data_IF_998517067687
#
_entry.id   IF_998517067687
#
_cell.length_a   1.000
_cell.length_b   1.000
_cell.length_c   1.000
_cell.angle_alpha   90.00
_cell.angle_beta   90.00
_cell.angle_gamma   90.00
#
_symmetry.space_group_name_H-M   'P 1'
#
loop_
_entity.id
_entity.type
_entity.pdbx_description
1 polymer ?
#
# COMPACT_ATOMS: atom_id res chain seq x y z
N UNK A 1 27.37 -11.30 -7.49
CA UNK A 1 26.43 -12.10 -7.15
C UNK A 1 26.87 -13.23 -8.74
N UNK A 2 26.79 -14.18 -6.99
CA UNK A 2 26.77 -15.54 -7.57
C UNK A 2 26.41 -16.46 -8.75
N UNK A 3 25.38 -16.19 -9.46
CA UNK A 3 24.10 -16.16 -10.47
C UNK A 3 23.74 -17.32 -9.85
N UNK A 4 23.45 -17.89 -8.70
CA UNK A 4 22.80 -19.05 -7.85
C UNK A 4 21.26 -18.24 -7.39
N UNK A 5 20.25 -19.58 -8.31
CA UNK A 5 19.32 -18.86 -7.88
C UNK A 5 18.47 -19.13 -6.39
N UNK A 6 18.21 -18.03 -5.34
CA UNK A 6 17.89 -18.20 -4.68
C UNK A 6 16.42 -18.33 -3.87
N UNK A 7 15.70 -17.87 -5.16
CA UNK A 7 14.15 -18.32 -5.10
C UNK A 7 13.92 -18.65 -6.47
N UNK A 8 12.04 -18.01 -6.06
CA UNK A 8 11.20 -18.09 -7.67
C UNK A 8 9.77 -17.58 -7.04
N UNK A 9 9.63 -16.74 -7.90
CA UNK A 9 8.47 -16.13 -7.73
C UNK A 9 7.50 -16.28 -8.47
N UNK A 10 5.83 -16.78 -8.47
CA UNK A 10 4.94 -16.93 -9.47
C UNK A 10 4.51 -15.57 -9.77
N UNK A 11 4.28 -15.38 -11.08
CA UNK A 11 3.89 -14.18 -11.54
C UNK A 11 2.43 -14.64 -11.24
N UNK A 12 1.95 -13.40 -11.22
CA UNK A 12 0.01 -13.31 -11.17
C UNK A 12 -0.30 -12.69 -12.69
N UNK A 13 -1.13 -13.66 -13.30
CA UNK A 13 -1.89 -13.16 -14.61
C UNK A 13 -2.87 -11.88 -14.45
N UNK A 14 -3.55 -11.30 -15.13
CA UNK A 14 -4.68 -10.74 -15.31
C UNK A 14 -5.80 -11.32 -14.27
N UNK A 15 -5.94 -12.68 -14.59
CA UNK A 15 -6.89 -13.61 -14.03
C UNK A 15 -7.06 -13.75 -12.58
N UNK A 16 -5.49 -13.95 -11.91
CA UNK A 16 -4.89 -13.72 -10.64
C UNK A 16 -5.16 -12.88 -9.86
N UNK A 17 -5.38 -11.56 -10.59
CA UNK A 17 -5.07 -9.90 -10.58
C UNK A 17 -6.70 -9.45 -10.12
N UNK A 18 -7.44 -9.91 -11.17
CA UNK A 18 -8.95 -10.01 -10.78
C UNK A 18 -9.31 -10.63 -9.51
N UNK A 19 -9.34 -11.74 -9.55
CA UNK A 19 -9.51 -12.02 -7.85
C UNK A 19 -8.86 -11.98 -7.05
N UNK A 20 -7.71 -10.96 -7.11
CA UNK A 20 -7.35 -9.99 -5.89
C UNK A 20 -8.10 -8.72 -5.58
N UNK A 21 -8.51 -8.18 -6.79
CA UNK A 21 -9.45 -6.73 -6.97
C UNK A 21 -10.77 -7.75 -6.28
N UNK A 22 -11.44 -8.44 -6.88
CA UNK A 22 -12.54 -8.92 -6.42
C UNK A 22 -12.79 -9.31 -4.65
N UNK A 23 -12.04 -10.36 -4.29
CA UNK A 23 -11.38 -9.70 -2.67
C UNK A 23 -11.23 -9.18 -1.96
N UNK A 24 -11.06 -8.05 -2.64
CA UNK A 24 -10.47 -6.76 -1.52
C UNK A 24 -11.79 -6.03 -2.52
N UNK A 25 -12.96 -5.90 -3.04
CA UNK A 25 -14.35 -5.78 -3.22
C UNK A 25 -14.81 -6.29 -2.76
N UNK A 26 -15.45 -7.31 -2.47
CA UNK A 26 -16.22 -8.40 -1.10
C UNK A 26 -15.96 -8.04 0.26
N UNK A 27 -14.46 -7.69 0.60
CA UNK A 27 -14.81 -7.33 2.05
C UNK A 27 -14.28 -6.20 2.40
N UNK A 28 -14.63 -4.87 0.69
CA UNK A 28 -15.06 -3.50 1.63
C UNK A 28 -15.93 -3.08 2.03
N UNK A 29 -17.32 -3.73 1.76
CA UNK A 29 -18.62 -2.88 2.55
C UNK A 29 -18.26 -3.20 3.90
N UNK A 30 -17.99 -4.13 4.66
CA UNK A 30 -17.64 -3.99 6.03
C UNK A 30 -16.63 -3.74 6.70
N UNK A 31 -15.54 -4.10 6.07
CA UNK A 31 -14.38 -3.36 6.83
C UNK A 31 -14.92 -1.60 6.65
N UNK A 32 -15.29 -0.80 5.52
CA UNK A 32 -15.91 0.39 5.12
C UNK A 32 -16.87 1.03 6.49
N UNK A 33 -17.70 -0.07 6.89
CA UNK A 33 -18.93 0.03 8.04
C UNK A 33 -18.16 0.14 9.31
N UNK A 34 -16.49 -0.84 9.10
CA UNK A 34 -15.99 -1.13 10.75
C UNK A 34 -15.62 0.45 11.55
N UNK A 35 -15.43 0.26 12.50
CA UNK A 35 -15.52 2.25 13.43
C UNK A 35 -14.04 2.79 12.72
N UNK A 36 -13.70 3.77 13.34
CA UNK A 36 -12.34 4.24 12.77
C UNK A 36 -11.49 3.90 14.22
N UNK A 37 -11.96 3.77 15.30
CA UNK A 37 -11.14 2.92 16.25
C UNK A 37 -10.68 1.37 16.24
N UNK A 38 -11.55 0.84 15.92
CA UNK A 38 -11.69 -1.02 15.74
C UNK A 38 -10.64 -0.97 14.61
N UNK A 39 -10.22 0.03 13.40
CA UNK A 39 -9.90 -0.33 12.79
C UNK A 39 -8.28 0.21 12.99
N UNK A 40 -8.18 1.43 14.05
CA UNK A 40 -7.16 1.83 14.39
C UNK A 40 -5.99 0.93 15.50
N UNK A 41 -7.40 -0.11 16.32
CA UNK A 41 -6.91 -1.16 16.96
C UNK A 41 -5.79 -2.18 16.25
N UNK A 42 -6.66 -2.40 15.26
CA UNK A 42 -5.63 -3.46 14.17
C UNK A 42 -4.31 -2.71 13.93
N UNK A 43 -4.54 -1.81 13.51
CA UNK A 43 -2.72 -0.69 13.57
C UNK A 43 -1.84 -0.82 14.08
N UNK A 44 -2.41 -0.70 15.64
CA UNK A 44 -1.30 -0.52 16.38
C UNK A 44 -0.80 -2.03 17.02
N UNK A 45 -1.92 -3.07 17.08
CA UNK A 45 -1.60 -4.45 16.56
C UNK A 45 -0.52 -4.55 15.85
N UNK A 46 -0.40 -4.19 14.52
CA UNK A 46 0.32 -4.01 13.34
C UNK A 46 1.67 -3.83 13.71
N UNK A 47 1.48 -2.78 14.06
CA UNK A 47 3.00 -1.90 14.71
C UNK A 47 3.60 -3.14 15.58
N UNK A 48 3.33 -3.29 16.71
CA UNK A 48 3.71 -3.97 17.56
C UNK A 48 4.43 -5.73 16.93
N UNK A 49 3.65 -6.14 15.90
CA UNK A 49 3.94 -7.36 15.40
C UNK A 49 4.96 -6.86 14.54
N UNK A 50 5.14 -5.70 13.77
CA UNK A 50 6.42 -5.57 12.86
C UNK A 50 7.53 -5.25 14.14
N UNK A 51 7.25 -4.77 15.09
CA UNK A 51 8.78 -4.58 16.44
C UNK A 51 9.11 -5.69 16.50
N UNK A 52 8.15 -6.65 17.21
CA UNK A 52 8.53 -8.27 17.39
C UNK A 52 9.26 -8.97 16.38
N UNK A 53 9.31 -8.50 15.25
CA UNK A 53 9.15 -9.28 14.38
C UNK A 53 10.78 -8.65 13.03
N UNK A 54 11.00 -7.55 13.77
CA UNK A 54 11.91 -6.38 13.06
C UNK A 54 13.39 -7.18 12.60
N UNK A 55 13.86 -8.19 13.15
CA UNK A 55 14.80 -9.07 13.22
C UNK A 55 14.53 -10.22 11.77
N UNK A 56 13.58 -10.69 11.97
CA UNK A 56 13.33 -11.45 10.44
C UNK A 56 12.95 -10.56 9.04
N UNK A 57 12.45 -9.32 9.45
CA UNK A 57 11.75 -8.35 8.45
C UNK A 57 13.20 -8.11 7.58
N UNK A 58 14.09 -7.67 8.51
CA UNK A 58 15.96 -7.05 8.03
C UNK A 58 16.47 -8.12 7.74
N UNK A 59 16.35 -9.59 8.19
CA UNK A 59 16.74 -10.69 7.26
C UNK A 59 16.32 -10.94 6.31
N UNK A 60 15.17 -10.28 5.60
CA UNK A 60 14.12 -10.77 4.40
C UNK A 60 14.78 -9.80 3.48
N UNK A 61 14.61 -8.25 3.83
CA UNK A 61 15.18 -7.19 3.15
C UNK A 61 16.81 -7.83 2.47
N UNK A 62 17.45 -8.27 3.51
CA UNK A 62 19.24 -7.91 3.41
C UNK A 62 18.87 -9.08 2.63
N UNK A 63 18.14 -10.18 2.35
CA UNK A 63 19.00 -11.33 1.33
C UNK A 63 18.33 -11.11 0.47
N UNK A 64 17.06 -10.84 -0.08
CA UNK A 64 16.76 -10.36 -1.34
C UNK A 64 17.49 -9.14 -2.15
N UNK A 65 17.28 -7.97 -1.48
CA UNK A 65 17.89 -6.47 -1.80
C UNK A 65 19.30 -6.98 -2.16
N UNK A 66 20.13 -7.12 -0.66
CA UNK A 66 21.77 -7.23 -0.53
C UNK A 66 21.99 -6.13 0.56
N UNK A 67 20.85 -5.07 0.81
CA UNK A 67 21.23 -4.50 1.97
C UNK A 67 22.14 -4.90 3.15
N UNK A 68 22.79 -4.21 3.53
CA UNK A 68 23.53 -4.60 5.23
C UNK A 68 22.30 -4.27 6.35
N UNK A 69 22.18 -5.02 6.93
CA UNK A 69 21.37 -5.42 8.63
C UNK A 69 20.63 -3.57 9.06
N UNK A 70 21.88 -3.17 8.98
CA UNK A 70 21.32 -1.53 9.59
C UNK A 70 21.02 -0.80 8.56
N UNK A 71 21.20 -0.95 7.45
CA UNK A 71 20.32 -0.20 6.42
C UNK A 71 18.73 -0.78 6.43
N UNK A 72 18.55 -2.19 6.41
CA UNK A 72 17.34 -2.77 6.36
C UNK A 72 16.17 -2.62 7.49
N UNK A 73 17.27 -2.23 8.53
CA UNK A 73 16.34 -1.50 10.04
C UNK A 73 15.88 -0.62 9.69
N UNK A 74 16.91 0.46 9.20
CA UNK A 74 16.57 1.90 9.22
C UNK A 74 15.64 2.15 7.93
N UNK A 75 15.27 1.27 7.22
CA UNK A 75 13.78 1.15 5.98
C UNK A 75 13.04 0.86 6.49
N UNK A 76 12.99 -0.11 6.98
CA UNK A 76 11.47 -1.05 8.44
C UNK A 76 11.16 0.29 9.45
N UNK A 77 12.12 0.75 9.89
CA UNK A 77 11.73 1.98 11.05
C UNK A 77 11.05 3.07 10.30
N UNK A 78 11.74 3.35 9.15
CA UNK A 78 10.72 4.47 8.51
C UNK A 78 9.66 4.19 7.53
N UNK A 79 9.09 2.99 7.82
CA UNK A 79 7.87 2.70 7.53
C UNK A 79 6.99 2.13 8.24
N UNK A 80 7.41 1.62 9.61
CA UNK A 80 6.92 1.72 11.07
C UNK A 80 6.11 3.46 11.77
N UNK A 81 7.42 4.25 11.32
CA UNK A 81 7.04 5.41 11.41
C UNK A 81 5.37 6.13 11.14
N UNK A 82 5.07 5.24 9.53
CA UNK A 82 3.88 5.89 8.51
C UNK A 82 2.59 4.73 9.69
N UNK A 83 3.12 3.47 9.99
CA UNK A 83 2.30 2.68 10.65
C UNK A 83 1.31 3.32 12.13
N UNK A 84 2.41 4.02 12.97
CA UNK A 84 1.93 4.71 13.84
C UNK A 84 1.22 5.78 13.72
N UNK A 85 1.66 6.76 12.25
CA UNK A 85 0.65 7.56 12.02
C UNK A 85 -0.70 7.18 11.31
N UNK A 86 -0.75 6.22 10.71
CA UNK A 86 -1.82 5.07 10.89
C UNK A 86 -2.79 5.16 11.99
N UNK A 87 -2.26 4.81 13.12
CA UNK A 87 -2.42 4.53 14.10
C UNK A 87 -3.90 5.43 14.99
N UNK A 88 -3.34 6.91 14.45
CA UNK A 88 -4.05 8.25 14.87
C UNK A 88 -4.78 9.07 13.79
N UNK A 89 -5.50 7.80 12.54
CA UNK A 89 -6.29 8.23 11.83
C UNK A 89 -7.60 8.65 12.05
N UNK A 90 -7.92 7.96 13.42
CA UNK A 90 -9.59 8.58 13.60
C UNK A 90 -9.42 9.78 14.08
N UNK A 91 -8.54 10.46 14.25
CA UNK A 91 -8.33 12.01 14.73
C UNK A 91 -8.28 13.08 13.21
N UNK A 92 -8.17 12.52 12.09
CA UNK A 92 -7.72 12.75 10.70
C UNK A 92 -9.48 12.61 9.96
N UNK A 93 -10.24 11.27 10.66
CA UNK A 93 -11.18 11.39 9.98
C UNK A 93 -12.33 12.08 10.11
N UNK A 94 -12.31 13.25 11.42
CA UNK A 94 -13.02 14.07 11.40
C UNK A 94 -13.42 14.99 10.68
N UNK A 95 -14.69 15.37 10.25
CA UNK A 95 -15.04 16.58 9.43
C UNK A 95 -15.10 17.67 9.84
N UNK A 96 -15.90 18.85 9.64
CA UNK A 96 -15.92 20.03 9.97
C UNK A 96 -17.77 20.52 10.11
N UNK A 97 -17.67 21.24 10.58
CA UNK A 97 -19.16 21.90 10.85
C UNK A 97 -19.22 23.24 10.68
N UNK A 98 -20.09 23.90 9.73
CA UNK A 98 -19.51 25.44 9.77
C UNK A 98 -21.98 25.36 10.08
N UNK A 99 -21.84 26.93 10.97
CA UNK A 99 -23.09 26.98 11.81
C UNK A 99 -23.66 27.89 10.83
N UNK A 100 -24.77 27.96 10.24
CA UNK A 100 -25.76 29.18 9.85
C UNK A 100 -24.98 30.01 8.95
N UNK A 101 -24.45 29.16 7.52
CA UNK A 101 -23.53 29.54 6.50
C UNK A 101 -24.82 30.39 5.63
N UNK A 102 -26.32 30.61 5.74
CA UNK A 102 -26.96 31.63 5.29
C UNK A 102 -28.41 31.06 5.98
N UNK A 103 -29.27 31.81 5.61
CA UNK A 103 -30.39 31.88 6.79
C UNK A 103 -31.34 30.07 6.62
N UNK A 104 -30.88 29.87 7.29
CA UNK A 104 -31.88 28.32 7.65
C UNK A 104 -30.71 26.95 7.05
N UNK A 105 -29.35 27.57 7.06
CA UNK A 105 -28.68 26.65 6.28
C UNK A 105 -27.60 26.20 6.95
N UNK A 106 -27.36 24.72 7.22
CA UNK A 106 -25.87 24.78 7.76
C UNK A 106 -25.06 23.46 7.07
N UNK A 107 -23.92 23.96 6.62
CA UNK A 107 -22.77 22.65 5.80
C UNK A 107 -21.82 21.94 6.77
N UNK A 108 -21.67 21.03 6.64
CA UNK A 108 -20.98 20.02 7.25
C UNK A 108 -20.51 18.88 5.87
N UNK A 109 -19.11 18.66 6.18
CA UNK A 109 -17.88 17.51 5.53
C UNK A 109 -18.14 16.28 6.95
N UNK A 110 -18.31 15.39 5.29
CA UNK A 110 -17.82 13.84 6.04
C UNK A 110 -16.70 13.28 5.14
N UNK A 111 -15.80 12.55 5.66
CA UNK A 111 -14.94 11.85 5.13
C UNK A 111 -15.11 10.22 4.62
N UNK A 112 -15.39 9.43 3.58
CA UNK A 112 -15.35 8.37 3.32
C UNK A 112 -14.62 7.65 2.51
N UNK A 113 -14.73 6.24 2.87
CA UNK A 113 -13.22 5.33 2.31
C UNK A 113 -13.74 5.50 0.44
N UNK A 114 -13.09 5.09 -0.33
CA UNK A 114 -13.13 5.51 -1.74
C UNK A 114 -13.59 3.85 -2.51
N UNK A 115 -13.15 3.19 -1.75
CA UNK A 115 -13.11 1.55 -1.75
C UNK A 115 -12.02 0.72 -1.84
N UNK A 116 -11.26 -0.40 -3.37
CA UNK A 116 -10.59 -1.06 -3.23
C UNK A 116 -8.83 0.19 -3.57
N UNK A 117 -8.24 0.57 -3.18
CA UNK A 117 -7.36 1.03 -3.37
C UNK A 117 -6.32 -0.05 -4.16
N UNK A 118 -5.09 0.35 -5.01
CA UNK A 118 -3.99 -0.21 -4.98
C UNK A 118 -2.81 0.47 -5.37
N UNK A 119 -1.58 -0.47 -4.83
CA UNK A 119 -0.40 -0.20 -4.41
C UNK A 119 0.97 -0.81 -5.44
N UNK A 120 1.56 -0.12 -6.18
CA UNK A 120 2.68 -0.42 -7.22
C UNK A 120 3.71 -0.05 -6.41
N UNK A 121 5.03 -0.72 -5.56
CA UNK A 121 6.19 -0.40 -5.04
C UNK A 121 7.36 -1.38 -5.57
N UNK A 122 8.68 -0.34 -5.79
CA UNK A 122 9.93 -0.70 -6.65
C UNK A 122 10.17 -1.78 -5.34
N UNK A 123 11.39 -2.31 -5.80
CA UNK A 123 12.61 -3.48 -5.53
C UNK A 123 13.36 -2.71 -4.28
N UNK A 124 14.23 -1.58 -4.08
CA UNK A 124 14.57 -0.51 -3.10
C UNK A 124 14.30 -0.40 -2.30
N UNK A 125 13.28 -0.75 -1.78
CA UNK A 125 12.83 -0.29 -0.32
C UNK A 125 11.40 -1.26 -0.22
N UNK A 126 11.34 -2.54 -0.18
CA UNK A 126 10.07 -3.50 -0.10
C UNK A 126 9.43 -3.57 1.38
N UNK A 127 9.84 -2.80 2.08
CA UNK A 127 8.70 -3.00 3.47
C UNK A 127 9.17 -1.83 3.68
N UNK A 128 9.57 -0.20 3.42
CA UNK A 128 9.08 0.90 3.54
C UNK A 128 8.25 1.20 3.05
N UNK A 129 8.13 1.47 1.26
CA UNK A 129 7.54 1.80 0.46
C UNK A 129 5.97 1.05 0.30
N UNK A 130 5.85 -0.32 0.72
CA UNK A 130 4.57 -0.60 0.91
C UNK A 130 3.76 0.00 2.11
N UNK A 131 4.66 0.28 3.20
CA UNK A 131 3.97 0.39 4.16
C UNK A 131 3.82 2.11 4.38
N UNK A 132 4.02 2.88 3.22
CA UNK A 132 3.83 3.96 3.06
C UNK A 132 2.39 4.21 2.54
N UNK A 133 1.67 2.94 2.17
CA UNK A 133 0.27 2.89 0.79
C UNK A 133 -0.23 2.33 1.43
N UNK A 134 -0.43 1.21 2.18
CA UNK A 134 -1.97 0.12 2.23
C UNK A 134 -1.85 0.45 4.11
N UNK A 135 -1.11 0.53 5.30
CA UNK A 135 -1.50 1.27 6.23
C UNK A 135 -2.70 2.46 6.42
N UNK A 136 -2.21 3.48 5.88
CA UNK A 136 -2.63 4.20 5.45
C UNK A 136 -4.71 4.07 4.83
N UNK A 137 -4.22 3.79 4.19
CA UNK A 137 -5.66 3.52 3.13
C UNK A 137 -6.62 2.30 4.07
N UNK A 138 -5.90 1.77 4.46
CA UNK A 138 -7.24 0.64 5.44
C UNK A 138 -7.31 1.06 6.54
N UNK A 139 -6.60 2.21 7.46
CA UNK A 139 -7.06 2.79 8.35
C UNK A 139 -8.18 3.95 8.08
N UNK A 140 -7.89 4.22 6.94
CA UNK A 140 -9.46 5.16 6.59
C UNK A 140 -10.42 4.40 6.02
N UNK A 141 -10.56 2.79 6.09
CA UNK A 141 -11.55 1.90 5.84
C UNK A 141 -11.72 1.29 3.93
N UNK A 142 -10.94 2.19 3.48
CA UNK A 142 -10.54 1.51 1.88
C UNK A 142 -9.72 -0.08 1.84
N UNK A 143 -9.79 -1.14 0.95
CA UNK A 143 -9.33 -2.54 0.68
C UNK A 143 -8.01 -2.38 0.27
N UNK A 144 -7.46 -2.81 0.06
CA UNK A 144 -5.83 -2.93 -0.56
C UNK A 144 -5.23 -4.00 -1.71
N UNK A 145 -4.62 -3.98 -2.69
CA UNK A 145 -4.24 -4.18 -3.24
C UNK A 145 -3.03 -3.94 -3.91
N UNK A 146 -1.88 -5.09 -3.24
CA UNK A 146 -0.15 -4.27 -3.29
C UNK A 146 0.20 -5.41 -4.44
N UNK A 147 1.10 -4.72 -5.32
CA UNK A 147 1.95 -5.10 -6.21
C UNK A 147 3.06 -5.00 -5.87
N UNK A 148 4.22 -5.64 -5.23
CA UNK A 148 5.44 -5.84 -4.57
C UNK A 148 6.14 -6.10 -6.25
N UNK A 149 7.37 -5.88 -5.94
CA UNK A 149 8.37 -6.16 -6.61
C UNK A 149 8.74 -7.35 -6.85
N UNK A 150 8.72 -8.66 -8.13
CA UNK A 150 8.93 -9.73 -7.87
C UNK A 150 10.73 -9.97 -7.49
N UNK A 151 11.29 -9.02 -7.64
CA UNK A 151 13.04 -9.76 -7.41
C UNK A 151 12.85 -9.39 -5.95
N UNK A 152 12.51 -9.07 -4.75
CA UNK A 152 12.13 -9.29 -3.55
C UNK A 152 10.76 -9.19 -3.11
N UNK A 153 10.18 -10.32 -3.31
CA UNK A 153 8.67 -10.50 -2.39
C UNK A 153 8.54 -10.59 -1.21
N UNK A 154 9.51 -11.42 -0.30
CA UNK A 154 8.79 -11.59 0.55
C UNK A 154 9.21 -11.07 1.47
N UNK A 155 9.52 -9.94 1.78
CA UNK A 155 9.13 -8.73 2.77
C UNK A 155 8.02 -8.24 2.76
N UNK A 156 7.71 -8.19 1.88
CA UNK A 156 5.91 -7.27 1.58
C UNK A 156 4.39 -8.91 1.79
N UNK A 157 5.08 -9.95 1.56
CA UNK A 157 4.78 -11.11 1.79
C UNK A 157 4.32 -11.37 3.58
N UNK A 158 5.55 -11.30 3.78
CA UNK A 158 5.27 -11.29 5.66
C UNK A 158 4.97 -10.19 5.82
N UNK A 159 5.09 -8.86 5.62
CA UNK A 159 4.15 -7.99 6.25
C UNK A 159 2.69 -8.08 6.19
N UNK A 160 2.29 -8.95 5.06
CA UNK A 160 0.40 -8.91 5.00
C UNK A 160 -0.12 -10.56 5.67
N UNK A 161 1.42 -10.88 6.04
CA UNK A 161 0.85 -11.78 7.17
C UNK A 161 0.91 -11.35 8.86
N UNK A 162 1.77 -10.63 8.88
CA UNK A 162 1.69 -9.95 10.13
C UNK A 162 0.20 -8.84 10.26
N UNK A 163 -0.21 -8.33 8.86
CA UNK A 163 -1.45 -7.45 8.95
C UNK A 163 -2.55 -8.78 9.20
N UNK A 164 -2.93 -9.75 8.75
CA UNK A 164 -3.81 -10.87 9.19
C UNK A 164 -3.57 -11.32 10.27
N UNK A 165 -2.39 -11.08 11.64
CA UNK A 165 -2.47 -11.77 12.53
C UNK A 165 -2.73 -10.72 13.87
N UNK A 166 -2.49 -9.43 13.41
CA UNK A 166 -3.12 -7.51 13.92
C UNK A 166 -4.58 -7.69 13.97
N UNK A 167 -4.85 -8.92 12.95
CA UNK A 167 -6.76 -8.98 13.54
C UNK A 167 -7.07 -7.98 11.95
N UNK A 168 -6.77 -7.72 10.43
CA UNK A 168 -7.21 -7.90 9.47
C UNK A 168 -7.84 -8.56 8.77
N UNK A 169 -9.55 -8.38 8.60
CA UNK A 169 -9.78 -9.35 7.93
C UNK A 169 -9.64 -9.68 6.81
N UNK A 170 -10.00 -11.22 6.36
CA UNK A 170 -9.21 -11.74 4.71
C UNK A 170 -10.11 -10.87 3.91
N UNK A 171 -9.35 -10.10 2.76
CA UNK A 171 -9.34 -9.09 1.50
C UNK A 171 -9.46 -7.82 1.52
N UNK A 172 -9.18 -7.42 2.69
CA UNK A 172 -8.54 -5.80 3.10
C UNK A 172 -7.47 -5.90 3.11
N UNK A 173 -6.67 -6.80 3.26
CA UNK A 173 -5.17 -6.47 2.23
C UNK A 173 -4.83 -7.69 1.52
N UNK A 174 -4.64 -7.70 0.14
CA UNK A 174 -4.70 -8.99 -0.98
C UNK A 174 -3.00 -8.56 -1.22
N UNK A 175 -1.76 -9.44 -1.81
CA UNK A 175 -0.90 -9.46 -2.15
C UNK A 175 -0.82 -9.84 -3.15
N UNK A 176 -0.04 -9.43 -4.71
CA UNK A 176 -0.11 -10.20 -5.66
C UNK A 176 0.94 -9.19 -6.45
N UNK A 177 1.65 -10.72 -6.38
CA UNK A 177 3.32 -10.62 -7.23
C UNK A 177 2.81 -11.06 -9.02
N UNK A 178 3.23 -10.08 -9.54
CA UNK A 178 3.14 -10.62 -11.22
C UNK A 178 3.94 -8.85 -11.65
N UNK A 179 4.04 -8.77 -13.10
CA UNK A 179 4.48 -7.83 -13.75
C UNK A 179 3.93 -7.12 -14.65
N UNK A 180 4.05 -6.58 -15.79
CA UNK A 180 3.35 -5.58 -16.49
C UNK A 180 1.82 -5.93 -16.61
N UNK A 181 1.50 -7.42 -17.08
CA UNK A 181 -0.21 -7.35 -16.88
C UNK A 181 -1.21 -7.58 -15.87
N UNK A 182 -0.26 -7.39 -14.62
CA UNK A 182 -0.97 -7.11 -13.48
C UNK A 182 -1.28 -5.56 -13.05
N UNK A 183 -0.19 -5.29 -13.65
CA UNK A 183 -0.06 -3.62 -13.15
C UNK A 183 -0.81 -2.93 -14.17
N UNK A 184 -1.34 -3.46 -15.07
CA UNK A 184 -1.96 -2.99 -16.39
C UNK A 184 -3.74 -3.19 -15.93
N UNK A 185 -3.72 -4.63 -15.98
CA UNK A 185 -4.89 -4.92 -15.03
C UNK A 185 -5.75 -3.91 -13.82
N UNK A 186 -4.72 -3.63 -12.57
CA UNK A 186 -4.68 -2.50 -11.71
C UNK A 186 -4.94 -1.63 -12.21
N UNK A 187 -4.72 -0.89 -13.48
CA UNK A 187 -4.64 0.22 -14.04
C UNK A 187 -6.00 0.80 -14.74
N UNK A 188 -6.59 -0.31 -15.37
CA UNK A 188 -7.68 -0.24 -16.38
C UNK A 188 -8.88 -0.66 -14.99
N UNK A 189 -8.76 -1.72 -14.13
CA UNK A 189 -10.19 -2.76 -13.95
C UNK A 189 -10.98 -1.13 -13.04
N UNK A 190 -12.18 -1.33 -13.55
CA UNK A 190 -13.11 -0.16 -13.10
C UNK A 190 -13.37 -0.47 -11.75
N UNK A 191 -13.18 -1.49 -11.20
CA UNK A 191 -13.35 -1.65 -9.19
C UNK A 191 -12.25 -1.10 -8.45
N UNK A 192 -11.02 -0.90 -9.12
CA UNK A 192 -9.99 0.01 -8.41
C UNK A 192 -10.14 1.42 -8.72
N UNK A 193 -10.87 2.38 -7.29
CA UNK A 193 -10.43 3.86 -7.10
C UNK A 193 -9.36 4.52 -7.04
N UNK A 194 -8.20 4.27 -6.90
CA UNK A 194 -7.32 4.55 -6.69
C UNK A 194 -5.51 3.76 -6.83
N UNK A 195 -4.70 4.62 -7.22
CA UNK A 195 -3.20 3.61 -7.28
C UNK A 195 -2.46 5.04 -6.60
N UNK A 196 -1.69 4.15 -6.14
CA UNK A 196 -0.54 4.61 -5.70
C UNK A 196 0.99 3.98 -6.32
N UNK A 197 1.39 4.55 -6.23
CA UNK A 197 2.98 4.19 -7.46
C UNK A 197 4.51 4.67 -7.00
N UNK A 198 5.42 4.11 -6.54
CA UNK A 198 6.66 4.60 -6.73
C UNK A 198 7.51 3.82 -7.14
N UNK A 199 8.26 4.14 -8.14
CA UNK A 199 9.30 3.87 -9.30
C UNK A 199 10.11 4.80 -9.63
N UNK A 200 10.57 4.21 -11.39
CA UNK A 200 11.39 5.58 -12.43
C UNK A 200 10.48 6.17 -12.82
N UNK A 201 10.48 7.48 -13.25
CA UNK A 201 9.83 8.60 -14.48
C UNK A 201 9.50 7.63 -15.02
N UNK A 202 9.89 7.30 -16.16
CA UNK A 202 8.82 6.92 -17.45
C UNK A 202 7.94 5.99 -16.61
N UNK A 203 7.56 4.69 -15.72
CA UNK A 203 6.71 3.98 -15.45
C UNK A 203 5.82 4.89 -14.86
N UNK A 204 6.28 5.86 -13.87
CA UNK A 204 5.16 6.56 -13.36
C UNK A 204 4.51 7.75 -14.28
N UNK A 205 5.07 8.32 -14.70
CA UNK A 205 4.16 8.89 -16.35
C UNK A 205 3.41 8.06 -16.87
N UNK A 206 3.62 6.43 -17.27
CA UNK A 206 2.77 5.49 -17.58
C UNK A 206 1.23 5.65 -16.49
N UNK A 207 2.03 4.92 -15.85
CA UNK A 207 1.24 4.84 -14.67
C UNK A 207 -0.09 5.66 -14.13
N UNK A 208 0.34 7.12 -13.87
CA UNK A 208 -0.14 8.53 -14.27
C UNK A 208 -1.34 8.53 -15.17
N UNK A 209 -0.81 8.47 -15.91
CA UNK A 209 -1.90 8.94 -17.98
C UNK A 209 -2.50 7.91 -17.38
N UNK A 210 -2.32 6.41 -17.78
CA UNK A 210 -3.54 4.90 -17.75
C UNK A 210 -4.72 5.50 -16.49
N UNK A 211 -3.61 5.44 -15.36
CA UNK A 211 -4.90 5.42 -14.57
C UNK A 211 -5.98 7.00 -14.26
N UNK A 212 -5.01 8.14 -14.47
CA UNK A 212 -5.79 8.74 -14.62
C UNK A 212 -6.88 8.82 -15.77
N UNK A 213 -6.44 7.91 -17.42
CA UNK A 213 -7.59 7.85 -18.31
C UNK A 213 -8.46 6.91 -17.43
N UNK A 214 -8.70 6.46 -16.78
CA UNK A 214 -9.36 5.25 -16.13
C UNK A 214 -10.37 5.68 -15.23
N UNK A 215 -10.36 6.99 -14.70
CA UNK A 215 -11.05 8.06 -13.71
C UNK A 215 -10.57 7.86 -12.49
N UNK A 216 -9.33 6.87 -12.20
CA UNK A 216 -8.95 6.91 -10.68
C UNK A 216 -8.22 8.06 -9.86
N UNK A 217 -7.88 7.89 -8.82
CA UNK A 217 -7.01 8.92 -8.12
C UNK A 217 -5.89 8.39 -7.88
N UNK A 218 -4.85 9.08 -8.20
CA UNK A 218 -3.45 8.46 -8.96
C UNK A 218 -2.71 9.45 -7.69
N UNK A 219 -1.75 8.71 -6.97
CA UNK A 219 -0.27 9.30 -6.58
C UNK A 219 0.67 8.64 -7.30
N UNK A 220 1.67 9.04 -8.07
CA UNK A 220 2.60 8.40 -8.66
C UNK A 220 3.93 9.42 -8.74
N UNK A 221 4.76 8.31 -7.85
CA UNK A 221 5.96 9.42 -7.23
C UNK A 221 7.26 8.22 -8.16
N UNK A 222 7.70 9.56 -9.31
CA UNK A 222 8.56 9.38 -9.83
C UNK A 222 10.14 9.52 -9.41
N UNK A 223 11.48 8.52 -9.59
CA UNK A 223 12.54 9.11 -9.10
C UNK A 223 13.35 10.33 -9.55
N UNK A 224 12.92 11.46 -9.22
CA UNK A 224 13.37 13.11 -9.28
C UNK A 224 14.73 13.07 -9.02
N UNK A 225 15.24 12.50 -7.99
CA UNK A 225 16.78 12.49 -7.56
C UNK A 225 17.65 12.22 -8.64
N UNK A 226 17.74 11.41 -9.63
CA UNK A 226 18.54 10.58 -10.47
C UNK A 226 18.64 10.75 -11.82
N UNK A 227 17.49 11.83 -11.92
CA UNK A 227 17.30 12.37 -13.33
C UNK A 227 18.38 14.04 -13.31
N UNK A 228 18.54 14.25 -12.34
CA UNK A 228 19.38 16.07 -12.43
C UNK A 228 20.63 15.46 -12.22
N UNK A 229 21.04 14.27 -11.62
CA UNK A 229 23.22 13.75 -11.63
C UNK A 229 23.60 13.61 -12.58
N UNK A 230 22.51 12.90 -13.83
CA UNK A 230 22.92 13.01 -15.22
C UNK A 230 23.36 14.09 -16.05
N UNK A 231 23.23 15.20 -15.83
CA UNK A 231 23.65 16.52 -16.89
C UNK A 231 24.70 17.46 -16.35
N UNK A 232 25.33 16.93 -15.35
CA UNK A 232 27.02 17.19 -15.95
C UNK A 232 27.96 16.27 -16.19
#
# INVERSE_FOLDING_TARGET
TLGAVTGKVALGSKRETERAIASAQAAFPDWAATSPLTRARVMFRFKELIEKNMEELMVLVSSEHGKVLSDAKGSIQRGLEVVEFACGIPHLLKGEFSDSVSAGMDVYSMRQPLGVCAGITPFNFPAMVPMWMFPVAIACGNTFVLKPSEKDPSCPMRLAELMIEAGAPPGVLNVLNGDKESVDTLLTDPRVQAISFVGSTPIARYVFATASLNGKRVQSMGAVSYTHLRAH
#
